data_IF_309843964655
#
_entry.id   IF_309843964655
#
_cell.length_a   1.000
_cell.length_b   1.000
_cell.length_c   1.000
_cell.angle_alpha   90.00
_cell.angle_beta   90.00
_cell.angle_gamma   90.00
#
_symmetry.space_group_name_H-M   'P 1'
#
loop_
_entity.id
_entity.type
_entity.pdbx_description
1 polymer ?
#
# COMPACT_ATOMS: atom_id res chain seq x y z
N UNK A 1 -13.49 1.98 -4.49
CA UNK A 1 -12.67 1.24 -5.94
C UNK A 1 -12.22 -0.30 -5.49
N UNK A 2 -11.39 -0.63 -6.16
CA UNK A 2 -11.18 -1.77 -6.76
C UNK A 2 -9.49 -2.10 -6.25
N UNK A 3 -8.73 -1.16 -5.34
CA UNK A 3 -7.58 -1.04 -5.12
C UNK A 3 -7.63 -0.29 -3.69
N UNK A 4 -6.07 -0.53 -3.95
CA UNK A 4 -5.71 0.38 -2.46
C UNK A 4 -4.75 1.21 -2.62
N UNK A 5 -3.60 1.82 -1.64
CA UNK A 5 -2.66 3.13 -1.99
C UNK A 5 -1.48 2.72 -1.48
N UNK A 6 -0.03 2.63 -1.49
CA UNK A 6 1.29 3.69 -1.26
C UNK A 6 0.84 4.96 -0.04
N UNK A 7 1.26 4.90 0.79
CA UNK A 7 0.94 6.38 1.66
C UNK A 7 2.26 6.82 2.32
N UNK A 8 2.52 8.01 1.57
CA UNK A 8 3.61 8.30 2.46
C UNK A 8 3.37 9.24 3.66
N UNK A 9 4.25 9.00 4.75
CA UNK A 9 3.71 9.73 6.12
C UNK A 9 4.95 10.40 7.13
N UNK A 10 4.84 10.94 7.74
CA UNK A 10 5.84 11.97 8.57
C UNK A 10 5.44 12.03 9.69
N UNK A 11 5.81 12.10 11.21
CA UNK A 11 5.22 13.34 12.05
C UNK A 11 4.60 14.53 12.13
N UNK A 12 3.74 15.30 12.30
CA UNK A 12 3.38 16.38 12.57
C UNK A 12 4.17 17.36 13.20
N UNK A 13 5.44 17.01 14.34
CA UNK A 13 5.87 17.66 15.20
C UNK A 13 7.21 17.55 14.39
N UNK A 14 7.68 17.43 13.51
CA UNK A 14 9.14 17.09 12.43
C UNK A 14 9.08 18.23 11.59
N UNK A 15 7.65 18.91 11.54
CA UNK A 15 7.50 20.36 10.53
C UNK A 15 7.76 19.51 9.11
N UNK A 16 7.55 18.38 8.74
CA UNK A 16 7.33 17.59 7.11
C UNK A 16 5.82 17.58 6.74
N UNK A 17 5.27 18.34 5.77
CA UNK A 17 4.34 18.52 5.62
C UNK A 17 3.78 17.87 4.07
N UNK A 18 5.54 17.70 3.45
CA UNK A 18 4.84 17.45 2.18
C UNK A 18 6.14 16.44 1.76
N UNK A 19 5.90 16.32 0.50
CA UNK A 19 7.84 15.08 -0.17
C UNK A 19 8.56 15.91 -0.21
N UNK A 20 8.83 17.10 -0.77
CA UNK A 20 9.50 18.13 -0.71
C UNK A 20 10.31 18.75 0.61
N UNK A 21 9.52 18.71 1.46
CA UNK A 21 10.21 18.47 2.84
C UNK A 21 10.93 17.16 3.40
N UNK A 22 11.12 16.37 2.76
CA UNK A 22 11.68 15.11 3.23
C UNK A 22 13.21 15.48 2.48
N UNK A 23 13.37 16.12 1.68
CA UNK A 23 14.87 16.37 0.60
C UNK A 23 15.82 16.26 2.14
N UNK A 24 16.81 15.42 1.63
CA UNK A 24 17.86 15.30 1.99
C UNK A 24 17.46 15.11 3.71
N UNK A 25 16.49 14.14 3.89
CA UNK A 25 16.37 13.50 5.04
C UNK A 25 16.47 11.71 5.06
N UNK A 26 15.78 11.00 6.69
CA UNK A 26 15.81 9.59 6.02
C UNK A 26 14.48 9.12 5.80
N UNK A 27 14.73 8.30 4.72
CA UNK A 27 13.30 7.85 4.20
C UNK A 27 13.43 6.68 4.32
N UNK A 28 11.87 5.97 4.74
CA UNK A 28 11.74 4.41 4.95
C UNK A 28 10.95 3.43 4.18
N UNK A 29 11.72 3.12 3.39
CA UNK A 29 11.05 1.70 2.57
C UNK A 29 10.55 0.51 3.43
N UNK A 30 9.51 -0.20 2.99
CA UNK A 30 8.95 -1.35 4.05
C UNK A 30 10.00 -2.96 3.48
N UNK A 31 9.66 -3.59 2.75
CA UNK A 31 10.25 -4.58 2.21
C UNK A 31 10.52 -4.49 0.56
N UNK A 32 11.82 -4.78 0.16
CA UNK A 32 12.07 -4.89 -1.48
C UNK A 32 11.13 -5.47 -2.28
N UNK A 33 10.86 -6.65 -1.85
CA UNK A 33 9.35 -7.05 -2.46
C UNK A 33 7.86 -6.62 -2.13
N UNK A 34 7.51 -5.58 -1.32
CA UNK A 34 6.55 -5.39 -1.14
C UNK A 34 6.10 -4.26 -2.17
N UNK A 35 4.67 -4.18 -2.94
CA UNK A 35 4.58 -3.70 -3.71
C UNK A 35 4.16 -2.09 -3.14
N UNK A 36 3.19 -2.11 -2.32
CA UNK A 36 3.08 -0.60 -1.90
C UNK A 36 4.29 0.11 -0.73
N UNK A 37 5.04 -1.33 -0.25
CA UNK A 37 6.07 -0.72 0.77
C UNK A 37 7.48 -0.47 -0.29
N UNK A 38 7.34 -0.68 -1.61
CA UNK A 38 8.62 -0.46 -2.12
C UNK A 38 8.24 -0.11 -3.49
N UNK A 39 7.86 -1.30 -4.32
CA UNK A 39 7.72 -1.47 -6.00
C UNK A 39 7.22 0.23 -5.94
N UNK A 40 6.36 0.46 -6.02
CA UNK A 40 5.18 1.33 -6.38
C UNK A 40 5.54 2.80 -5.77
N UNK A 41 6.10 3.13 -4.64
CA UNK A 41 6.42 4.30 -4.73
C UNK A 41 7.96 4.59 -5.10
N UNK A 42 8.78 3.29 -5.25
CA UNK A 42 9.93 3.67 -5.79
C UNK A 42 10.07 4.21 -7.16
N UNK A 43 9.00 4.23 -8.08
CA UNK A 43 8.82 4.76 -9.10
C UNK A 43 8.15 6.11 -9.45
N UNK A 44 7.01 5.63 -8.32
CA UNK A 44 6.24 7.15 -8.71
C UNK A 44 6.39 8.32 -7.85
N UNK A 45 7.47 8.19 -6.73
CA UNK A 45 8.35 9.12 -5.92
C UNK A 45 9.29 10.01 -6.98
N UNK A 46 10.24 9.04 -7.83
CA UNK A 46 11.06 9.61 -8.75
C UNK A 46 10.12 10.41 -9.69
N UNK A 47 9.09 10.47 -10.64
CA UNK A 47 8.19 10.42 -11.34
C UNK A 47 8.06 11.93 -10.91
N UNK A 48 7.33 12.22 -9.50
CA UNK A 48 7.10 13.40 -8.72
C UNK A 48 8.06 14.01 -8.37
N UNK A 49 9.31 13.69 -8.07
CA UNK A 49 10.17 14.87 -7.90
C UNK A 49 11.22 14.87 -8.47
N UNK A 50 11.34 14.34 -9.76
CA UNK A 50 12.55 13.95 -10.82
C UNK A 50 14.16 13.57 -10.16
N UNK A 51 13.96 12.78 -9.03
CA UNK A 51 15.39 12.42 -8.75
C UNK A 51 14.88 10.79 -8.09
N UNK A 52 16.16 10.35 -7.90
CA UNK A 52 16.27 8.55 -8.02
C UNK A 52 15.86 8.70 -6.45
N UNK A 53 16.17 7.09 -5.93
CA UNK A 53 15.56 7.06 -5.08
C UNK A 53 16.99 6.27 -4.39
N UNK A 54 18.07 6.44 -4.82
CA UNK A 54 19.06 6.37 -4.50
C UNK A 54 19.61 7.45 -2.84
N UNK A 55 20.20 6.84 -1.97
CA UNK A 55 20.56 7.58 -0.86
C UNK A 55 21.08 8.32 -1.02
N UNK A 56 21.55 9.77 -0.74
CA UNK A 56 22.32 10.95 -1.16
C UNK A 56 21.98 11.74 -2.21
N UNK A 57 20.89 11.37 -3.18
CA UNK A 57 20.32 12.42 -4.06
C UNK A 57 19.06 13.01 -3.83
N UNK A 58 17.89 12.49 -3.54
CA UNK A 58 16.58 13.10 -3.30
C UNK A 58 16.37 13.24 -1.46
N UNK A 59 16.22 11.81 -1.16
CA UNK A 59 16.48 11.37 0.04
C UNK A 59 18.30 11.90 0.43
N UNK A 60 18.53 12.32 2.13
CA UNK A 60 19.77 11.90 2.31
C UNK A 60 20.35 10.53 2.92
N UNK A 61 18.92 9.98 3.18
CA UNK A 61 19.48 8.37 3.49
C UNK A 61 18.16 7.63 2.65
N UNK A 62 18.37 6.32 2.50
CA UNK A 62 16.96 5.43 2.26
C UNK A 62 17.26 4.17 3.15
N UNK A 63 16.15 3.51 3.52
CA UNK A 63 16.24 2.75 4.55
C UNK A 63 15.04 1.59 4.23
N UNK A 64 15.69 0.14 4.62
CA UNK A 64 14.31 -0.56 4.44
C UNK A 64 14.07 -1.29 6.09
N UNK A 65 12.75 -0.93 6.39
CA UNK A 65 12.38 -1.40 7.69
C UNK A 65 11.84 -2.76 8.33
N UNK A 66 11.73 -3.32 6.78
CA UNK A 66 11.63 -4.54 6.78
C UNK A 66 10.33 -5.09 6.70
N UNK A 67 9.34 -4.33 7.06
CA UNK A 67 7.95 -4.07 6.91
C UNK A 67 7.04 -3.09 7.08
N UNK A 68 5.69 -2.99 6.89
CA UNK A 68 4.29 -2.36 6.66
C UNK A 68 4.79 -1.71 8.24
N UNK A 69 4.63 -2.52 9.63
CA UNK A 69 4.51 -2.22 11.03
C UNK A 69 6.03 -1.64 10.93
N UNK A 70 6.90 -2.07 11.00
CA UNK A 70 8.36 -1.09 11.29
C UNK A 70 8.69 0.06 10.41
N UNK A 71 8.05 0.33 9.45
CA UNK A 71 8.14 1.45 9.11
C UNK A 71 7.42 2.63 10.15
N UNK A 72 6.10 2.08 10.09
CA UNK A 72 5.08 3.10 10.88
C UNK A 72 5.74 2.81 12.39
N UNK A 73 6.00 2.28 13.42
CA UNK A 73 7.38 2.29 14.71
C UNK A 73 8.46 3.29 14.12
N UNK A 74 9.28 2.95 13.23
CA UNK A 74 9.95 3.51 13.22
C UNK A 74 10.32 4.92 13.05
N UNK A 75 8.95 5.31 12.14
CA UNK A 75 8.87 7.04 12.16
C UNK A 75 7.66 7.96 12.89
N UNK A 76 6.96 6.58 13.94
CA UNK A 76 6.32 7.31 15.48
C UNK A 76 7.48 7.87 16.26
N UNK A 77 8.43 6.51 16.33
CA UNK A 77 9.99 6.98 17.29
C UNK A 77 10.61 7.70 16.79
N UNK A 78 10.44 8.73 15.22
CA UNK A 78 11.61 9.61 14.98
C UNK A 78 12.99 8.84 14.63
N UNK A 79 13.04 7.02 14.40
CA UNK A 79 14.39 6.83 13.79
C UNK A 79 14.44 6.62 12.11
N UNK A 80 13.47 7.63 11.62
CA UNK A 80 13.22 7.39 10.68
C UNK A 80 12.83 8.88 10.49
N UNK A 81 12.74 10.05 9.36
CA UNK A 81 11.88 10.97 9.36
C UNK A 81 10.58 11.07 8.42
N UNK A 82 10.63 10.11 7.79
CA UNK A 82 9.27 9.76 6.70
C UNK A 82 9.46 7.82 6.39
N UNK A 83 8.22 7.54 6.31
CA UNK A 83 8.50 6.27 5.33
C UNK A 83 7.16 6.04 4.44
N UNK A 84 6.59 5.10 3.80
CA UNK A 84 5.68 4.41 3.03
C UNK A 84 4.87 3.14 3.83
N UNK A 85 3.76 3.63 3.75
CA UNK A 85 2.86 2.12 4.02
C UNK A 85 1.58 1.83 2.70
N UNK A 86 1.00 1.14 3.14
CA UNK A 86 -0.60 0.63 2.50
C UNK A 86 -2.05 1.05 3.27
N UNK A 87 -2.63 1.71 2.53
CA UNK A 87 -4.15 2.13 2.84
C UNK A 87 -5.39 1.99 1.85
N UNK A 88 -6.30 1.60 2.24
CA UNK A 88 -7.60 1.40 1.46
C UNK A 88 -8.08 2.57 0.95
N UNK A 89 -7.68 3.80 1.65
CA UNK A 89 -7.93 5.25 0.89
C UNK A 89 -9.74 5.55 1.58
N UNK A 90 -9.99 4.87 2.57
CA UNK A 90 -11.53 4.88 2.67
C UNK A 90 -11.49 5.19 4.26
N UNK A 91 -12.14 6.20 4.49
CA UNK A 91 -12.66 6.81 5.78
C UNK A 91 -11.42 8.05 5.72
N UNK A 92 -12.07 8.15 7.06
CA UNK A 92 -10.34 9.45 7.62
C UNK A 92 -9.05 8.85 7.45
N UNK A 93 -8.32 9.97 7.73
CA UNK A 93 -6.80 9.77 7.80
C UNK A 93 -6.91 10.19 9.44
N UNK A 94 -7.56 10.15 10.02
CA UNK A 94 -7.48 10.60 11.26
C UNK A 94 -7.39 9.70 11.95
N UNK A 95 -8.18 8.55 11.33
CA UNK A 95 -8.58 6.96 11.99
C UNK A 95 -7.88 6.06 11.44
N UNK A 96 -6.37 6.47 10.65
CA UNK A 96 -5.84 5.47 9.89
C UNK A 96 -6.58 4.59 8.75
N UNK A 97 -7.84 5.72 8.15
CA UNK A 97 -8.78 4.53 7.18
C UNK A 97 -9.78 3.87 7.94
N UNK A 98 -9.83 2.89 7.32
CA UNK A 98 -10.98 1.99 7.27
C UNK A 98 -10.06 0.41 7.07
N UNK A 99 -8.88 0.56 6.27
CA UNK A 99 -8.36 -0.26 6.30
C UNK A 99 -6.69 -0.04 5.96
N UNK A 100 -6.07 -1.22 5.99
CA UNK A 100 -4.48 -0.83 6.16
C UNK A 100 -3.76 -1.38 7.55
N UNK A 101 -2.24 -1.06 6.80
CA UNK A 101 -1.24 -0.90 8.06
C UNK A 101 -1.28 -0.10 9.19
N UNK A 102 -1.83 1.62 8.34
CA UNK A 102 -2.26 2.87 9.78
C UNK A 102 -2.99 1.95 10.45
N UNK A 103 -4.21 1.87 10.11
CA UNK A 103 -5.81 1.53 10.82
C UNK A 103 -5.18 0.20 11.79
N UNK A 104 -4.38 -0.78 11.40
CA UNK A 104 -3.73 -1.88 12.14
C UNK A 104 -3.08 -1.28 13.33
N UNK A 105 -2.15 -0.11 13.51
CA UNK A 105 -1.54 0.05 14.04
C UNK A 105 -2.13 1.13 14.93
N UNK A 106 -3.28 1.65 14.90
CA UNK A 106 -4.09 2.72 15.52
C UNK A 106 -4.81 1.69 15.89
N UNK A 107 -5.05 0.30 15.74
CA UNK A 107 -5.79 -0.56 16.51
C UNK A 107 -4.82 -1.54 17.55
N UNK A 108 -4.00 -1.29 17.30
CA UNK A 108 -3.22 -1.92 18.42
C UNK A 108 -2.41 -1.20 19.20
N UNK A 109 -2.72 0.08 19.19
CA UNK A 109 -2.56 1.25 19.87
C UNK A 109 -0.69 2.02 19.93
N UNK A 110 -0.49 1.40 18.46
CA UNK A 110 1.16 1.73 18.60
C UNK A 110 1.57 2.98 17.82
N UNK A 111 0.21 3.85 17.11
CA UNK A 111 0.15 5.13 16.68
C UNK A 111 -0.42 6.03 17.14
N UNK A 112 -0.75 7.31 16.96
CA UNK A 112 -1.93 8.26 17.30
C UNK A 112 -1.62 9.32 15.93
N UNK A 113 -2.55 8.77 15.04
CA UNK A 113 -2.85 9.27 13.77
C UNK A 113 -2.92 11.13 13.80
N UNK A 114 -3.29 11.40 15.14
CA UNK A 114 -2.69 13.12 15.47
C UNK A 114 -1.93 13.44 15.26
N UNK A 115 -0.57 12.37 15.72
CA UNK A 115 0.96 13.10 15.72
C UNK A 115 1.07 12.95 14.28
N UNK A 116 0.53 12.47 13.23
CA UNK A 116 1.06 12.14 11.57
C UNK A 116 0.13 12.90 11.09
N UNK A 117 1.04 13.19 9.60
CA UNK A 117 0.45 14.01 8.74
C UNK A 117 0.70 13.16 7.56
N UNK A 118 -0.12 13.12 6.65
CA UNK A 118 0.22 12.43 4.52
C UNK A 118 0.65 13.29 4.11
N UNK A 119 2.39 13.14 3.54
CA UNK A 119 2.90 13.71 2.84
C UNK A 119 2.95 13.25 0.98
N UNK A 120 2.03 11.87 0.87
CA UNK A 120 2.25 11.80 -0.35
C UNK A 120 1.18 10.44 -0.58
N UNK A 121 0.59 10.30 -1.78
CA UNK A 121 -0.05 8.87 -1.89
C UNK A 121 0.01 8.45 -3.53
N UNK A 122 0.40 7.28 -3.46
CA UNK A 122 0.44 6.73 -5.27
C UNK A 122 -1.11 7.22 -5.97
N UNK A 123 -0.74 6.53 -7.03
CA UNK A 123 -2.31 5.89 -8.25
C UNK A 123 -2.68 4.52 -7.56
N UNK A 124 -3.96 4.52 -7.82
CA UNK A 124 -4.65 3.30 -7.21
C UNK A 124 -4.10 2.04 -6.91
N UNK A 125 -3.15 1.00 -6.64
CA UNK A 125 -2.87 0.14 -7.21
C UNK A 125 -4.22 -0.96 -6.83
N UNK A 126 -3.94 -1.85 -7.78
CA UNK A 126 -5.24 -2.97 -7.77
C UNK A 126 -4.77 -3.97 -6.44
N UNK A 127 -5.95 -4.64 -6.19
CA UNK A 127 -5.84 -5.18 -4.85
C UNK A 127 -5.29 -7.05 -5.55
N UNK A 128 -4.89 -7.73 -4.83
CA UNK A 128 -4.01 -9.26 -5.41
C UNK A 128 -5.33 -9.83 -5.73
N UNK A 129 -5.41 -10.36 -7.22
CA UNK A 129 -6.25 -10.83 -7.68
C UNK A 129 -6.62 -12.77 -7.05
N UNK A 130 -7.95 -13.23 -7.26
CA UNK A 130 -7.96 -14.33 -7.26
C UNK A 130 -7.71 -15.28 -8.58
N UNK A 131 -7.14 -16.44 -8.71
CA UNK A 131 -6.86 -16.55 -9.99
C UNK A 131 -7.21 -17.91 -9.93
N UNK A 132 -8.32 -18.44 -11.22
CA UNK A 132 -8.34 -19.85 -11.65
C UNK A 132 -7.21 -20.11 -12.29
N UNK A 133 -7.10 -21.72 -12.76
CA UNK A 133 -6.06 -22.36 -13.62
C UNK A 133 -6.80 -22.48 -14.77
N UNK A 134 -5.94 -21.40 -15.94
CA UNK A 134 -6.79 -21.93 -17.15
C UNK A 134 -7.27 -23.06 -17.79
N UNK A 135 -6.21 -24.20 -17.09
CA UNK A 135 -6.80 -26.04 -17.73
C UNK A 135 -8.31 -26.56 -16.75
N UNK A 136 -8.83 -25.85 -15.84
CA UNK A 136 -10.33 -25.82 -15.30
C UNK A 136 -10.90 -25.78 -16.19
N UNK A 137 -12.02 -26.80 -16.31
CA UNK A 137 -13.41 -27.07 -17.21
C UNK A 137 -13.85 -25.49 -16.75
N UNK A 138 -14.67 -25.07 -17.94
CA UNK A 138 -15.25 -23.95 -18.03
C UNK A 138 -16.79 -23.76 -17.21
N UNK A 139 -17.09 -24.87 -17.38
CA UNK A 139 -18.57 -25.07 -15.97
C UNK A 139 -17.77 -24.58 -14.43
N UNK A 140 -16.51 -25.21 -14.27
CA UNK A 140 -15.81 -24.91 -12.53
C UNK A 140 -15.87 -23.63 -12.58
N UNK A 141 -15.66 -23.41 -14.28
CA UNK A 141 -14.74 -21.46 -13.99
C UNK A 141 -16.10 -20.47 -13.33
N UNK A 142 -17.17 -21.18 -14.62
CA UNK A 142 -18.55 -20.19 -14.18
C UNK A 142 -19.02 -20.20 -12.72
N UNK A 143 -18.87 -21.37 -12.57
CA UNK A 143 -19.52 -21.39 -11.17
C UNK A 143 -18.67 -21.26 -10.12
N UNK A 144 -17.54 -21.25 -9.83
CA UNK A 144 -16.18 -20.31 -9.04
C UNK A 144 -16.54 -18.99 -9.19
N UNK A 145 -16.22 -18.34 -10.53
CA UNK A 145 -16.72 -16.82 -10.33
C UNK A 145 -18.23 -16.51 -10.48
N UNK A 146 -19.20 -17.26 -10.17
CA UNK A 146 -20.77 -16.90 -9.73
C UNK A 146 -20.76 -16.96 -8.42
N UNK A 147 -20.20 -17.66 -7.47
CA UNK A 147 -19.81 -17.99 -6.30
C UNK A 147 -19.69 -16.61 -5.79
N UNK A 148 -18.08 -16.52 -6.04
CA UNK A 148 -16.94 -15.32 -5.30
C UNK A 148 -18.18 -13.87 -6.02
N UNK A 149 -18.63 -13.72 -6.72
CA UNK A 149 -19.41 -12.49 -7.12
C UNK A 149 -20.21 -12.27 -6.06
N UNK A 150 -20.98 -13.58 -5.83
CA UNK A 150 -22.35 -13.20 -4.80
C UNK A 150 -21.77 -13.60 -2.93
N UNK A 151 -20.13 -13.93 -2.87
CA UNK A 151 -20.23 -14.50 -1.26
C UNK A 151 -20.13 -13.11 -0.74
N UNK A 152 -20.25 -12.19 -0.64
CA UNK A 152 -20.40 -11.25 0.26
C UNK A 152 -21.66 -11.03 0.89
N UNK A 153 -22.98 -10.97 -0.46
CA UNK A 153 -24.06 -11.04 0.45
C UNK A 153 -24.52 -12.45 0.73
N UNK A 154 -23.96 -13.84 0.53
CA UNK A 154 -24.45 -14.81 0.70
C UNK A 154 -24.15 -15.40 2.07
N UNK A 155 -22.40 -15.02 2.52
CA UNK A 155 -21.79 -15.20 4.01
C UNK A 155 -20.22 -14.04 3.85
N UNK A 156 -21.12 -12.74 4.53
CA UNK A 156 -19.34 -11.66 4.51
C UNK A 156 -18.71 -12.39 5.13
N UNK A 157 -18.85 -12.96 6.38
CA UNK A 157 -17.83 -13.95 7.11
C UNK A 157 -16.66 -13.94 6.65
N UNK A 158 -16.95 -15.15 5.74
CA UNK A 158 -16.06 -15.57 4.48
C UNK A 158 -15.78 -14.78 3.51
N UNK A 159 -16.51 -13.91 3.19
CA UNK A 159 -15.26 -13.02 2.15
C UNK A 159 -14.81 -12.23 2.64
N UNK A 160 -15.12 -11.53 4.03
CA UNK A 160 -14.19 -11.16 4.71
C UNK A 160 -12.78 -11.97 4.82
N UNK A 161 -12.44 -13.15 4.97
CA UNK A 161 -11.61 -14.27 5.44
C UNK A 161 -10.96 -14.22 3.98
N UNK A 162 -11.41 -14.58 3.20
CA UNK A 162 -11.21 -14.80 1.68
C UNK A 162 -10.14 -13.58 1.28
N UNK A 163 -11.06 -12.51 1.35
CA UNK A 163 -10.46 -10.94 0.80
C UNK A 163 -9.10 -10.61 2.18
N UNK A 164 -8.94 -11.43 3.44
CA UNK A 164 -8.20 -10.75 4.08
C UNK A 164 -8.17 -9.28 4.69
N UNK A 165 -9.45 -9.33 4.87
CA UNK A 165 -10.18 -7.67 5.13
C UNK A 165 -11.46 -6.94 4.79
N UNK A 166 -11.76 -5.71 4.85
CA UNK A 166 -13.39 -5.19 4.18
C UNK A 166 -13.24 -5.29 3.18
N UNK A 167 -13.91 -6.43 2.47
CA UNK A 167 -14.38 -6.43 0.88
C UNK A 167 -15.80 -5.86 0.75
N UNK A 168 -16.23 -4.98 -0.55
CA UNK A 168 -17.61 -5.00 -0.61
C UNK A 168 -18.03 -5.78 -1.53
N UNK A 169 -17.36 -6.36 -2.43
CA UNK A 169 -17.79 -7.79 -3.38
C UNK A 169 -16.34 -7.91 -3.91
N UNK A 170 -16.25 -9.14 -4.43
CA UNK A 170 -15.37 -9.40 -5.91
C UNK A 170 -16.04 -9.29 -6.94
N UNK A 171 -15.20 -8.80 -7.52
CA UNK A 171 -15.43 -8.46 -9.39
C UNK A 171 -14.37 -8.91 -10.60
N UNK A 172 -14.96 -9.68 -11.72
CA UNK A 172 -14.26 -10.21 -12.53
C UNK A 172 -13.12 -8.69 -12.85
N UNK A 173 -11.61 -9.25 -12.96
CA UNK A 173 -10.86 -7.62 -13.14
C UNK A 173 -9.83 -8.67 -14.45
N UNK A 174 -9.32 -7.44 -15.12
CA UNK A 174 -8.54 -8.30 -16.71
C UNK A 174 -7.37 -8.20 -16.28
N UNK A 175 -6.19 -8.08 -17.30
CA UNK A 175 -4.56 -8.15 -16.95
C UNK A 175 -4.18 -6.94 -16.69
N UNK A 176 -4.74 -6.27 -17.73
CA UNK A 176 -4.72 -4.86 -17.93
C UNK A 176 -4.72 -4.01 -16.78
N UNK A 177 -5.25 -4.14 -15.91
CA UNK A 177 -5.31 -3.39 -14.41
C UNK A 177 -3.95 -4.06 -13.40
N UNK A 178 -2.91 -4.63 -13.93
CA UNK A 178 -2.00 -5.43 -13.26
C UNK A 178 -0.97 -4.51 -14.14
N UNK A 179 -0.93 -3.80 -15.38
CA UNK A 179 -0.17 -3.60 -16.12
C UNK A 179 1.04 -2.47 -15.22
N UNK A 180 0.71 -1.69 -14.26
CA UNK A 180 1.69 -1.13 -13.55
C UNK A 180 2.49 -1.84 -12.90
N UNK A 181 1.79 -2.79 -11.87
CA UNK A 181 2.85 -3.85 -11.41
C UNK A 181 3.76 -4.58 -12.35
N UNK A 182 3.39 -5.21 -13.50
CA UNK A 182 4.15 -5.50 -14.00
C UNK A 182 5.61 -4.97 -15.07
N UNK A 183 5.41 -3.91 -15.35
CA UNK A 183 5.90 -2.83 -15.49
C UNK A 183 7.29 -1.96 -14.83
N UNK A 184 6.78 -1.93 -13.12
CA UNK A 184 7.32 -1.82 -12.18
C UNK A 184 8.16 -2.92 -12.27
N UNK A 185 7.55 -4.01 -11.82
CA UNK A 185 8.76 -5.30 -11.35
C UNK A 185 9.80 -5.51 -13.17
N UNK A 186 9.36 -5.20 -13.81
CA UNK A 186 10.12 -5.55 -15.19
C UNK A 186 11.14 -4.31 -15.38
N UNK A 187 10.89 -2.80 -14.89
CA UNK A 187 12.29 -1.71 -14.68
C UNK A 187 13.17 -2.24 -13.37
N UNK A 188 12.79 -2.91 -12.44
CA UNK A 188 13.76 -2.95 -11.02
C UNK A 188 14.02 -4.44 -11.48
N UNK A 189 14.10 -5.41 -12.57
CA UNK A 189 14.65 -6.54 -12.84
C UNK A 189 15.89 -6.24 -13.98
N UNK A 190 15.83 -5.24 -14.11
CA UNK A 190 17.21 -4.52 -14.85
C UNK A 190 18.31 -4.05 -14.43
#
# INVERSE_FOLDING_TARGET
>A
GFGYYSVGFARKDSGITSLEDMKGKVFGFGDPNSTSGYLIPSIEIPEATGATMESGDYFGEVKFTGGHEQTIVAVNNGDINGGVTWADGLGEWEDGYNSGALRKAVDAGLVDMNDMVKIWQSKTIPEGPIVLRKVLPEDVKVKMTGLLASLHAMDPECAYGVANGVAKAFAPITHEAYEIIIEARKLKSK
#
